data_IF_073624336005
#
_entry.id   IF_073624336005
#
_cell.length_a   1.000
_cell.length_b   1.000
_cell.length_c   1.000
_cell.angle_alpha   90.00
_cell.angle_beta   90.00
_cell.angle_gamma   90.00
#
_symmetry.space_group_name_H-M   'P 1'
#
loop_
_entity.id
_entity.type
_entity.pdbx_description
1 polymer ?
#
# COMPACT_ATOMS: atom_id res chain seq x y z
N UNK A 1 -43.48 -18.16 -13.29
CA UNK A 1 -43.83 -19.06 -13.96
C UNK A 1 -44.63 -20.35 -13.63
N UNK A 2 -43.83 -20.80 -12.58
CA UNK A 2 -44.17 -22.32 -11.92
C UNK A 2 -45.78 -21.87 -10.95
N UNK A 3 -45.72 -21.03 -10.64
CA UNK A 3 -47.15 -20.58 -9.46
C UNK A 3 -48.33 -20.45 -10.72
N UNK A 4 -48.27 -19.80 -12.10
CA UNK A 4 -48.90 -19.51 -12.82
C UNK A 4 -49.50 -21.21 -13.46
N UNK A 5 -48.54 -21.75 -13.59
CA UNK A 5 -48.91 -23.63 -13.84
C UNK A 5 -49.52 -24.27 -12.46
N UNK A 6 -50.03 -23.55 -11.52
CA UNK A 6 -50.91 -24.30 -10.38
C UNK A 6 -49.86 -25.11 -9.67
N UNK A 7 -48.12 -25.68 -9.82
CA UNK A 7 -47.28 -26.02 -9.17
C UNK A 7 -47.46 -26.05 -7.61
N UNK A 8 -47.38 -26.96 -6.79
CA UNK A 8 -47.05 -26.79 -5.21
C UNK A 8 -45.71 -26.17 -5.14
N UNK A 9 -46.01 -25.37 -3.86
CA UNK A 9 -44.53 -25.17 -3.40
C UNK A 9 -43.07 -26.42 -2.96
N UNK A 10 -43.71 -27.42 -2.91
CA UNK A 10 -43.13 -28.82 -2.71
C UNK A 10 -42.74 -29.46 -4.20
N UNK A 11 -43.13 -28.98 -5.25
CA UNK A 11 -42.29 -29.70 -6.58
C UNK A 11 -42.03 -28.20 -7.26
N UNK A 12 -42.38 -27.01 -6.68
CA UNK A 12 -41.42 -25.75 -7.35
C UNK A 12 -40.38 -26.11 -6.46
N UNK A 13 -40.04 -26.31 -4.91
CA UNK A 13 -39.18 -26.36 -4.78
C UNK A 13 -37.83 -27.23 -4.86
N UNK A 14 -38.22 -28.15 -5.42
CA UNK A 14 -37.92 -29.83 -6.12
C UNK A 14 -37.50 -29.42 -7.19
N UNK A 15 -38.27 -28.72 -8.30
CA UNK A 15 -37.56 -28.18 -9.75
C UNK A 15 -36.26 -26.76 -9.65
N UNK A 16 -36.22 -26.40 -7.98
CA UNK A 16 -35.42 -25.13 -8.01
C UNK A 16 -33.80 -25.25 -7.00
N UNK A 17 -34.46 -26.63 -6.91
CA UNK A 17 -33.25 -27.02 -5.37
C UNK A 17 -33.73 -26.25 -4.94
N UNK A 18 -34.92 -26.09 -3.96
CA UNK A 18 -34.91 -24.87 -2.97
C UNK A 18 -35.91 -25.38 -2.19
N UNK A 19 -36.05 -25.14 -1.14
CA UNK A 19 -36.97 -25.51 0.54
C UNK A 19 -38.11 -25.38 0.56
N UNK A 20 -39.15 -25.72 0.82
CA UNK A 20 -40.66 -25.48 0.20
C UNK A 20 -40.63 -24.22 0.98
N UNK A 21 -40.98 -24.10 2.07
CA UNK A 21 -40.82 -23.32 2.72
C UNK A 21 -39.95 -21.59 2.26
N UNK A 22 -38.83 -21.67 1.63
CA UNK A 22 -37.95 -20.88 0.94
C UNK A 22 -39.15 -20.29 -0.05
N UNK A 23 -39.50 -21.02 -1.03
CA UNK A 23 -40.81 -20.86 -1.91
C UNK A 23 -42.15 -20.00 -1.40
N UNK A 24 -42.45 -20.73 -0.42
CA UNK A 24 -44.00 -20.10 0.13
C UNK A 24 -43.81 -18.80 0.49
N UNK A 25 -42.44 -18.45 1.66
CA UNK A 25 -42.32 -17.01 1.80
C UNK A 25 -42.00 -16.13 0.59
N UNK A 26 -40.94 -16.60 -0.14
CA UNK A 26 -40.78 -15.42 -1.57
C UNK A 26 -42.25 -15.36 -1.91
N UNK A 27 -43.29 -16.39 -2.34
CA UNK A 27 -44.83 -16.62 -2.57
C UNK A 27 -45.49 -14.85 -1.85
N UNK A 28 -45.26 -15.65 -0.58
CA UNK A 28 -46.15 -14.83 0.07
C UNK A 28 -45.59 -12.91 0.39
N UNK A 29 -44.05 -12.96 0.78
CA UNK A 29 -43.53 -11.86 0.85
C UNK A 29 -43.66 -10.62 -0.75
N UNK A 30 -44.06 -11.25 -1.72
CA UNK A 30 -44.29 -10.86 -3.25
C UNK A 30 -45.66 -10.73 -3.83
N UNK A 31 -46.54 -11.46 -3.34
CA UNK A 31 -48.00 -11.45 -3.60
C UNK A 31 -48.58 -9.75 -3.19
N UNK A 32 -49.30 -9.66 -4.05
CA UNK A 32 -50.41 -8.60 -3.95
C UNK A 32 -51.94 -8.63 -3.59
N UNK A 33 -52.48 -7.56 -3.43
CA UNK A 33 -54.22 -7.75 -3.27
C UNK A 33 -55.17 -8.64 -4.13
N UNK A 34 -54.77 -8.56 -5.36
CA UNK A 34 -55.05 -9.81 -6.45
C UNK A 34 -54.32 -11.18 -6.59
N UNK A 35 -53.48 -11.58 -5.49
CA UNK A 35 -52.46 -12.37 -5.63
C UNK A 35 -51.24 -12.53 -6.33
N UNK A 36 -50.05 -13.45 -6.53
CA UNK A 36 -48.56 -13.33 -6.53
C UNK A 36 -49.26 -13.74 -8.49
N UNK A 37 -48.40 -12.34 -9.18
CA UNK A 37 -48.29 -12.17 -10.45
C UNK A 37 -47.26 -11.57 -10.54
N UNK A 38 -45.83 -12.13 -11.58
CA UNK A 38 -44.42 -12.32 -11.76
C UNK A 38 -44.12 -10.98 -11.92
N UNK A 39 -44.51 -10.26 -13.18
CA UNK A 39 -44.08 -8.36 -12.98
C UNK A 39 -44.15 -7.45 -11.79
N UNK A 40 -45.27 -7.88 -10.93
CA UNK A 40 -45.53 -7.29 -9.55
C UNK A 40 -44.77 -8.04 -8.27
N UNK A 41 -44.46 -9.49 -8.42
CA UNK A 41 -43.34 -9.16 -7.73
C UNK A 41 -42.24 -9.65 -7.93
N UNK A 42 -41.49 -8.93 -8.90
CA UNK A 42 -40.42 -8.49 -9.27
C UNK A 42 -39.93 -7.05 -8.83
N UNK A 43 -41.17 -6.28 -9.66
CA UNK A 43 -41.44 -4.79 -8.60
C UNK A 43 -41.30 -4.62 -7.26
N UNK A 44 -42.12 -5.51 -6.71
CA UNK A 44 -41.51 -5.28 -5.17
C UNK A 44 -40.51 -5.78 -4.10
N UNK A 45 -39.81 -6.60 -5.66
CA UNK A 45 -38.57 -7.42 -4.93
C UNK A 45 -37.37 -6.30 -5.16
N UNK A 46 -37.39 -5.36 -6.11
CA UNK A 46 -36.43 -4.36 -7.01
C UNK A 46 -36.97 -3.22 -5.79
N UNK A 47 -37.97 -2.77 -5.24
CA UNK A 47 -38.48 -1.87 -4.41
C UNK A 47 -37.78 -2.23 -3.07
N UNK A 48 -38.17 -3.22 -3.10
CA UNK A 48 -36.90 -3.56 -1.76
C UNK A 48 -35.95 -3.74 -1.20
N UNK A 49 -35.31 -3.65 -2.78
CA UNK A 49 -33.75 -3.64 -2.79
C UNK A 49 -33.64 -2.57 -2.60
N UNK A 50 -34.12 -1.74 -3.72
CA UNK A 50 -33.82 -0.13 -3.76
C UNK A 50 -33.98 0.41 -2.15
N UNK A 51 -34.45 0.14 -1.00
CA UNK A 51 -34.87 0.51 -0.15
C UNK A 51 -34.23 0.18 0.57
N UNK A 52 -33.33 -1.10 0.74
CA UNK A 52 -32.48 -1.90 1.42
C UNK A 52 -31.65 -0.87 1.70
N UNK A 53 -31.56 -0.24 2.97
CA UNK A 53 -30.40 0.48 3.40
C UNK A 53 -29.07 -0.16 3.25
N UNK A 54 -28.69 -1.18 2.50
CA UNK A 54 -27.50 -1.46 2.74
C UNK A 54 -26.71 -0.65 1.84
N UNK A 55 -28.07 -0.27 0.59
CA UNK A 55 -27.25 1.12 0.29
C UNK A 55 -27.20 2.30 0.91
N UNK A 56 -25.93 2.48 2.00
CA UNK A 56 -25.67 3.89 2.84
C UNK A 56 -25.60 4.45 1.97
N UNK A 57 -26.39 5.71 1.60
CA UNK A 57 -25.74 7.08 0.75
C UNK A 57 -24.56 7.25 1.78
N UNK A 58 -23.44 7.55 0.93
CA UNK A 58 -22.09 7.91 1.41
C UNK A 58 -22.81 9.59 1.28
N UNK A 59 -22.47 10.34 2.33
CA UNK A 59 -22.95 11.98 2.79
C UNK A 59 -22.04 11.98 1.97
N UNK A 60 -22.02 13.30 1.26
CA UNK A 60 -20.85 14.34 0.31
C UNK A 60 -20.63 14.95 0.90
N UNK A 61 -20.70 15.38 2.32
CA UNK A 61 -19.32 15.53 3.20
C UNK A 61 -18.41 14.81 3.49
N UNK A 62 -18.38 13.59 3.77
CA UNK A 62 -18.02 12.49 4.13
C UNK A 62 -17.21 12.03 2.31
N UNK A 63 -17.74 12.16 1.66
CA UNK A 63 -16.88 11.73 0.42
C UNK A 63 -16.11 13.14 0.16
N UNK A 64 -16.03 14.14 -0.11
CA UNK A 64 -15.19 15.30 0.13
C UNK A 64 -13.88 15.07 0.78
N UNK A 65 -13.80 14.26 2.01
CA UNK A 65 -12.97 14.20 2.57
C UNK A 65 -11.92 12.74 2.44
N UNK A 66 -12.92 11.86 1.35
CA UNK A 66 -12.56 11.00 1.52
C UNK A 66 -11.67 11.00 -0.18
N UNK A 67 -12.06 11.50 -1.08
CA UNK A 67 -11.86 12.18 -2.19
C UNK A 67 -10.15 13.19 -1.51
N UNK A 68 -10.22 13.98 -0.64
CA UNK A 68 -9.29 15.16 -0.66
C UNK A 68 -8.21 13.98 0.01
N UNK A 69 -8.43 12.61 0.62
CA UNK A 69 -7.53 12.18 0.67
C UNK A 69 -6.39 10.74 0.04
N UNK A 70 -7.98 10.58 -1.04
CA UNK A 70 -7.39 9.97 -1.86
C UNK A 70 -6.56 10.35 -2.75
N UNK A 71 -6.64 11.81 -3.10
CA UNK A 71 -5.14 12.57 -3.90
C UNK A 71 -4.27 12.84 -3.15
N UNK A 72 -3.94 12.66 -1.92
CA UNK A 72 -2.97 12.36 -1.28
C UNK A 72 -2.56 11.01 -1.53
N UNK A 73 -2.58 10.07 -2.30
CA UNK A 73 -2.46 9.11 -2.58
C UNK A 73 -2.48 7.84 -0.91
N UNK A 74 -3.76 7.87 -0.64
CA UNK A 74 -3.76 7.12 0.85
C UNK A 74 -4.70 6.39 -0.02
N UNK A 75 -4.54 4.80 0.42
CA UNK A 75 -5.61 3.88 0.04
C UNK A 75 -7.10 4.34 0.60
N UNK A 76 -7.96 3.27 -0.13
CA UNK A 76 -9.09 3.57 1.01
C UNK A 76 -9.43 2.81 2.23
N UNK A 77 -8.31 1.81 2.29
CA UNK A 77 -7.97 1.15 4.00
C UNK A 77 -7.10 2.40 4.75
N UNK A 78 -6.36 2.59 4.45
CA UNK A 78 -5.43 3.76 5.22
C UNK A 78 -6.22 5.20 5.33
N UNK A 79 -7.28 5.43 4.87
CA UNK A 79 -8.47 6.64 5.31
C UNK A 79 -9.05 5.86 6.04
N UNK A 80 -9.45 4.73 5.73
CA UNK A 80 -10.94 4.66 6.92
C UNK A 80 -10.28 4.34 7.89
N UNK A 81 -8.74 3.59 8.78
CA UNK A 81 -7.65 2.84 9.42
C UNK A 81 -7.89 3.96 10.06
N UNK A 82 -6.99 5.28 9.43
CA UNK A 82 -6.42 6.37 10.43
C UNK A 82 -7.71 7.35 11.12
N UNK A 83 -8.46 7.50 10.15
CA UNK A 83 -9.58 8.12 10.43
C UNK A 83 -10.41 7.49 11.81
N UNK A 84 -10.62 6.32 11.79
CA UNK A 84 -10.89 5.56 12.99
C UNK A 84 -9.92 5.83 14.42
N UNK A 85 -8.20 5.51 13.49
CA UNK A 85 -7.39 5.72 14.84
C UNK A 85 -7.03 7.12 15.58
N UNK A 86 -7.79 8.14 14.86
CA UNK A 86 -7.74 9.76 14.79
C UNK A 86 -8.97 9.84 15.73
N UNK A 87 -9.97 9.42 16.22
CA UNK A 87 -11.17 8.75 16.70
C UNK A 87 -12.40 10.42 15.98
N UNK A 88 -12.02 10.07 14.92
CA UNK A 88 -13.00 10.80 13.66
C UNK A 88 -13.30 9.90 12.60
N UNK A 89 -14.44 8.89 12.90
CA UNK A 89 -14.90 7.63 12.25
C UNK A 89 -15.60 8.08 11.20
N UNK A 90 -15.63 8.15 9.91
CA UNK A 90 -16.66 8.33 8.76
C UNK A 90 -17.57 6.89 8.95
N UNK A 91 -19.12 6.59 8.60
CA UNK A 91 -19.62 5.29 8.39
C UNK A 91 -19.47 5.28 7.09
N UNK A 92 -18.75 4.65 6.39
CA UNK A 92 -18.20 4.20 5.29
C UNK A 92 -17.19 3.43 5.45
N UNK A 93 -17.34 2.01 4.78
CA UNK A 93 -16.39 1.27 4.36
C UNK A 93 -15.34 1.47 3.58
N UNK A 94 -14.18 0.98 3.45
CA UNK A 94 -13.21 1.03 2.55
C UNK A 94 -13.36 -0.06 1.21
N UNK A 95 -14.66 -0.83 0.97
CA UNK A 95 -14.99 -1.41 -0.10
C UNK A 95 -15.86 -0.64 -0.27
N UNK A 96 -16.83 0.29 0.05
CA UNK A 96 -17.76 1.08 -0.52
C UNK A 96 -16.77 2.40 -1.20
N UNK A 97 -15.84 2.77 -0.63
CA UNK A 97 -15.17 3.44 -1.35
C UNK A 97 -14.52 3.12 -2.54
N UNK A 98 -14.01 1.77 -2.66
CA UNK A 98 -13.72 0.87 -3.74
C UNK A 98 -14.62 0.59 -4.91
N UNK A 99 -15.54 0.64 -4.66
CA UNK A 99 -17.17 0.23 -5.36
C UNK A 99 -17.30 1.82 -6.02
N UNK A 100 -17.08 2.52 -5.43
CA UNK A 100 -17.55 4.45 -6.15
C UNK A 100 -16.58 4.64 -6.85
N UNK A 101 -15.08 4.23 -6.59
CA UNK A 101 -14.41 4.40 -7.73
C UNK A 101 -14.16 3.96 -8.24
N UNK A 102 -14.52 2.33 -8.78
CA UNK A 102 -14.90 1.81 -9.84
C UNK A 102 -16.27 2.07 -10.98
N UNK A 103 -17.19 2.48 -9.85
CA UNK A 103 -18.12 2.94 -10.51
C UNK A 103 -17.65 4.03 -11.50
N UNK A 104 -16.76 5.36 -10.99
CA UNK A 104 -16.53 6.20 -12.02
C UNK A 104 -15.69 6.16 -12.74
N UNK A 105 -15.02 5.07 -12.72
CA UNK A 105 -14.23 4.31 -13.74
C UNK A 105 -14.61 4.21 -14.92
N UNK A 106 -15.93 3.22 -14.24
CA UNK A 106 -16.99 2.85 -15.71
C UNK A 106 -17.79 3.64 -16.60
N UNK A 107 -17.64 4.96 -15.89
CA UNK A 107 -18.48 6.07 -16.61
C UNK A 107 -17.30 7.60 -16.99
N UNK A 108 -16.21 6.63 -16.95
CA UNK A 108 -14.98 7.45 -17.83
C UNK A 108 -14.59 8.21 -16.90
N UNK A 109 -14.34 8.09 -15.57
CA UNK A 109 -13.62 8.98 -14.80
C UNK A 109 -12.40 8.63 -14.26
N UNK A 110 -11.26 9.18 -13.80
CA UNK A 110 -10.37 9.17 -13.77
C UNK A 110 -9.63 8.56 -12.00
N UNK A 111 -10.56 8.43 -10.85
CA UNK A 111 -10.56 8.10 -9.50
C UNK A 111 -9.24 6.96 -9.39
N UNK A 112 -9.76 5.93 -9.89
CA UNK A 112 -8.68 4.59 -10.23
C UNK A 112 -7.28 4.81 -10.49
N UNK A 113 -6.83 6.05 -11.09
CA UNK A 113 -5.36 6.35 -10.93
C UNK A 113 -4.99 6.76 -9.89
N UNK A 114 -5.44 7.53 -8.86
CA UNK A 114 -5.01 7.71 -7.16
C UNK A 114 -5.20 6.10 -6.75
N UNK A 115 -5.14 5.44 -7.33
CA UNK A 115 -4.83 4.02 -6.39
C UNK A 115 -3.45 3.57 -6.57
N UNK A 116 -2.81 2.72 -5.80
CA UNK A 116 -1.63 2.16 -5.50
C UNK A 116 -1.27 1.24 -7.17
N UNK A 117 -2.27 0.27 -7.24
CA UNK A 117 -1.93 -0.56 -8.22
C UNK A 117 -3.08 -0.28 -9.55
N UNK A 118 -2.29 0.08 -10.43
CA UNK A 118 -3.37 0.60 -12.07
C UNK A 118 -3.44 -0.40 -13.00
N UNK A 119 -2.64 -1.75 -12.11
CA UNK A 119 -2.39 -2.75 -12.89
C UNK A 119 -3.97 -3.56 -13.35
N UNK A 120 -3.39 -3.95 -14.88
CA UNK A 120 -5.12 -4.57 -15.71
C UNK A 120 -4.46 -6.71 -15.63
N UNK A 121 -3.19 -6.78 -15.44
CA UNK A 121 -2.89 -7.64 -15.73
C UNK A 121 -1.33 -7.83 -14.47
N UNK A 122 -1.25 -9.38 -14.72
CA UNK A 122 0.39 -10.06 -13.97
C UNK A 122 1.15 -10.23 -14.79
N UNK A 123 2.62 -9.85 -14.82
CA UNK A 123 3.54 -10.56 -15.61
C UNK A 123 4.21 -11.46 -14.96
N UNK A 124 4.91 -12.55 -15.45
CA UNK A 124 5.87 -13.56 -14.91
C UNK A 124 7.26 -13.31 -15.52
N UNK A 125 7.99 -13.18 -14.22
CA UNK A 125 9.45 -12.47 -14.56
C UNK A 125 10.34 -14.43 -14.76
N UNK A 126 10.91 -14.09 -15.86
CA UNK A 126 11.97 -14.89 -16.57
C UNK A 126 13.30 -14.68 -15.37
N UNK A 127 13.58 -16.23 -15.01
CA UNK A 127 15.38 -15.81 -14.19
C UNK A 127 16.35 -15.78 -15.16
N UNK A 128 16.86 -14.68 -14.79
CA UNK A 128 18.34 -14.44 -16.26
C UNK A 128 19.70 -14.25 -14.78
N UNK A 129 20.35 -15.15 -14.85
CA UNK A 129 21.80 -15.30 -14.29
C UNK A 129 22.85 -14.63 -14.71
N UNK A 130 22.84 -13.56 -13.24
CA UNK A 130 23.69 -12.69 -13.38
C UNK A 130 25.28 -13.13 -13.07
N UNK A 131 26.27 -13.23 -13.60
CA UNK A 131 27.23 -13.37 -12.73
C UNK A 131 27.90 -12.03 -12.09
N UNK A 132 27.70 -11.72 -10.76
CA UNK A 132 28.39 -10.80 -10.03
C UNK A 132 29.70 -11.24 -9.31
N UNK A 133 30.61 -10.01 -9.70
CA UNK A 133 31.87 -10.02 -8.51
C UNK A 133 31.48 -10.08 -7.50
N UNK A 134 32.59 -10.64 -6.74
CA UNK A 134 32.45 -10.87 -4.62
C UNK A 134 32.79 -9.05 -4.48
N UNK A 135 31.99 -8.70 -3.17
CA UNK A 135 32.38 -7.52 -2.64
C UNK A 135 33.53 -8.56 -1.32
N UNK A 136 34.52 -7.73 -1.20
CA UNK A 136 35.28 -7.95 -0.60
C UNK A 136 35.10 -8.04 1.35
N UNK A 137 35.37 -8.40 2.18
CA UNK A 137 35.17 -8.30 3.43
C UNK A 137 33.72 -8.20 3.85
N UNK A 138 32.75 -8.50 2.90
CA UNK A 138 31.44 -8.63 3.89
C UNK A 138 31.11 -9.70 4.72
N UNK A 139 30.24 -9.01 5.32
CA UNK A 139 29.73 -9.89 6.86
C UNK A 139 28.57 -10.28 6.42
N UNK A 140 28.30 -11.50 5.94
CA UNK A 140 27.06 -12.36 5.78
C UNK A 140 25.62 -12.06 6.97
N UNK A 141 24.64 -12.19 6.42
CA UNK A 141 23.27 -11.90 6.93
C UNK A 141 22.97 -12.67 8.01
N UNK A 142 23.77 -13.99 7.83
CA UNK A 142 23.89 -15.29 9.19
C UNK A 142 24.55 -14.26 10.39
N UNK A 143 25.40 -13.31 10.39
CA UNK A 143 26.06 -13.01 11.45
C UNK A 143 25.19 -11.84 12.30
N UNK A 144 24.37 -11.62 11.50
CA UNK A 144 23.24 -9.87 11.99
C UNK A 144 22.53 -10.62 13.45
N UNK A 145 22.73 -9.60 14.34
CA UNK A 145 22.37 -9.94 15.48
C UNK A 145 20.71 -10.34 15.50
N UNK A 146 20.51 -11.79 16.31
CA UNK A 146 19.21 -11.81 16.09
C UNK A 146 17.60 -10.47 16.66
N UNK A 147 18.19 -9.68 17.28
CA UNK A 147 17.06 -8.18 18.02
C UNK A 147 16.97 -8.24 16.21
N UNK A 148 17.88 -7.64 15.47
CA UNK A 148 17.43 -7.06 13.94
C UNK A 148 16.03 -7.83 13.42
N UNK A 149 16.10 -8.99 13.77
CA UNK A 149 14.83 -10.08 12.96
C UNK A 149 13.67 -10.05 13.41
N UNK A 150 13.72 -9.95 15.12
CA UNK A 150 12.72 -9.81 16.06
C UNK A 150 12.04 -8.52 15.39
N UNK A 151 12.72 -7.09 14.93
CA UNK A 151 11.75 -5.47 14.35
C UNK A 151 11.01 -5.36 15.79
N UNK A 152 12.13 -5.34 16.38
CA UNK A 152 11.56 -4.06 17.80
C UNK A 152 12.36 -3.14 18.54
N UNK A 153 13.43 -2.77 17.62
CA UNK A 153 14.69 -1.49 17.95
C UNK A 153 14.53 -0.91 16.71
N UNK A 154 14.23 0.61 16.35
CA UNK A 154 14.39 1.51 15.56
C UNK A 154 15.98 1.77 15.77
N UNK A 155 16.27 1.71 14.27
CA UNK A 155 17.76 2.18 13.51
C UNK A 155 18.51 0.56 12.86
N UNK A 156 17.41 -0.13 12.75
CA UNK A 156 17.68 -1.54 11.81
C UNK A 156 17.20 -0.90 10.52
N UNK A 157 18.54 -0.37 9.59
CA UNK A 157 17.83 0.24 8.14
C UNK A 157 18.33 -1.03 7.19
N UNK A 158 17.28 -1.07 6.10
CA UNK A 158 17.70 -1.69 4.84
C UNK A 158 17.72 -1.30 3.87
N UNK A 159 18.94 -1.23 2.92
CA UNK A 159 19.32 -0.41 1.46
C UNK A 159 19.20 -0.76 0.87
N UNK A 160 18.43 0.24 -0.49
CA UNK A 160 18.66 -0.37 -1.57
C UNK A 160 18.94 0.63 -2.75
N UNK A 161 18.74 0.49 -3.50
CA UNK A 161 19.06 1.44 -5.02
C UNK A 161 18.23 0.92 -6.27
N UNK A 162 17.80 2.38 -6.54
CA UNK A 162 16.23 2.49 -7.28
C UNK A 162 16.94 3.11 -8.87
N UNK A 163 16.90 2.35 -9.98
CA UNK A 163 17.54 2.94 -11.13
C UNK A 163 16.82 3.54 -11.52
N UNK A 164 16.70 4.42 -12.67
CA UNK A 164 15.76 4.94 -13.88
C UNK A 164 16.06 4.62 -14.86
N UNK A 165 15.02 4.69 -15.96
CA UNK A 165 14.97 4.38 -17.33
C UNK A 165 16.22 4.58 -17.60
N UNK A 166 16.96 3.71 -18.04
CA UNK A 166 18.11 3.49 -19.91
C UNK A 166 19.34 3.88 -17.95
N UNK A 167 19.19 3.14 -17.59
CA UNK A 167 20.11 3.52 -16.03
C UNK A 167 20.39 4.89 -15.74
N UNK A 168 19.87 6.02 -16.32
CA UNK A 168 19.73 7.08 -15.94
C UNK A 168 19.29 7.98 -14.51
N UNK A 169 20.32 8.04 -13.78
CA UNK A 169 20.28 8.19 -12.57
C UNK A 169 20.09 7.21 -11.43
N UNK A 170 20.38 7.20 -10.49
CA UNK A 170 19.95 6.22 -9.30
C UNK A 170 19.04 7.47 -8.02
N UNK A 171 18.52 6.54 -7.29
CA UNK A 171 17.94 7.14 -5.54
C UNK A 171 18.19 5.70 -4.92
N UNK A 172 19.16 6.10 -3.93
CA UNK A 172 19.21 5.25 -2.60
C UNK A 172 18.21 5.16 -1.59
N UNK A 173 17.66 4.49 -1.15
CA UNK A 173 16.61 3.70 -0.49
C UNK A 173 17.04 3.56 0.75
N UNK A 174 16.98 4.01 2.24
CA UNK A 174 16.96 3.41 3.22
C UNK A 174 15.52 3.42 3.82
N UNK A 175 15.82 2.19 4.65
CA UNK A 175 14.28 1.90 5.35
C UNK A 175 13.99 1.31 7.03
N UNK A 176 14.04 1.81 7.85
CA UNK A 176 13.82 1.76 9.07
C UNK A 176 12.82 0.20 9.10
N UNK A 177 13.62 -0.63 9.51
CA UNK A 177 12.63 -2.50 9.65
C UNK A 177 11.71 -2.00 10.50
N UNK A 178 11.59 -1.43 11.55
CA UNK A 178 10.08 -1.02 12.55
C UNK A 178 9.44 0.26 12.22
N UNK A 179 9.83 0.96 12.10
CA UNK A 179 8.96 2.48 11.79
C UNK A 179 8.73 2.58 10.41
N UNK A 180 9.38 1.64 9.75
CA UNK A 180 8.90 2.18 7.77
C UNK A 180 9.58 3.12 7.57
N UNK A 181 10.13 4.40 8.31
CA UNK A 181 10.98 5.51 7.79
C UNK A 181 11.91 5.53 7.20
N UNK A 182 11.38 6.10 5.88
CA UNK A 182 12.33 6.17 4.95
C UNK A 182 12.83 7.59 4.07
N UNK A 183 14.26 7.20 3.98
CA UNK A 183 15.54 7.96 3.38
C UNK A 183 15.57 7.81 2.15
N UNK A 184 15.59 8.60 1.34
CA UNK A 184 16.12 8.63 0.53
C UNK A 184 16.82 9.95 -0.76
N UNK A 185 18.07 10.01 -1.61
CA UNK A 185 18.55 10.86 -2.36
C UNK A 185 19.19 10.14 -3.32
N UNK A 186 19.54 11.43 -4.43
CA UNK A 186 19.59 10.80 -5.32
C UNK A 186 21.35 10.74 -5.50
N UNK A 187 21.45 9.88 -6.29
CA UNK A 187 23.37 9.35 -6.63
C UNK A 187 23.07 9.95 -8.43
N UNK A 188 24.43 10.58 -8.90
CA UNK A 188 24.34 10.54 -10.25
C UNK A 188 24.76 9.19 -11.05
N UNK A 189 25.21 8.01 -10.47
CA UNK A 189 25.54 7.07 -11.02
C UNK A 189 25.51 6.14 -9.92
N UNK A 190 25.74 4.31 -10.35
CA UNK A 190 25.31 3.18 -9.27
C UNK A 190 27.22 3.23 -9.18
N UNK A 191 28.48 4.03 -9.00
CA UNK A 191 29.24 4.11 -8.35
C UNK A 191 29.52 3.68 -7.05
N UNK A 192 30.40 2.95 -6.29
CA UNK A 192 30.20 2.58 -5.40
C UNK A 192 30.55 3.88 -4.55
N UNK A 193 31.44 4.57 -4.83
CA UNK A 193 32.16 6.01 -3.28
C UNK A 193 30.86 6.74 -3.39
N UNK A 194 30.13 6.92 -4.53
CA UNK A 194 28.95 7.90 -4.87
C UNK A 194 28.25 7.48 -3.60
N UNK A 195 27.85 6.22 -3.63
CA UNK A 195 26.25 5.82 -3.07
C UNK A 195 26.92 5.38 -1.60
N UNK A 196 28.29 5.01 -1.41
CA UNK A 196 28.70 5.10 -0.12
C UNK A 196 28.54 6.62 0.65
N UNK A 197 28.97 7.29 -0.30
CA UNK A 197 28.85 8.90 0.63
C UNK A 197 26.88 9.30 0.79
N UNK A 198 25.90 8.95 -0.21
CA UNK A 198 24.94 8.95 -0.51
C UNK A 198 24.45 8.14 0.73
N UNK A 199 24.48 7.36 1.23
CA UNK A 199 24.39 6.98 2.79
C UNK A 199 24.58 7.22 3.80
N UNK A 200 25.86 7.78 3.73
CA UNK A 200 26.60 8.57 5.04
C UNK A 200 26.22 9.63 5.60
N UNK A 201 25.69 10.44 4.44
CA UNK A 201 25.05 11.69 4.29
C UNK A 201 23.41 11.87 4.82
N UNK A 202 22.85 10.65 4.51
CA UNK A 202 21.59 10.25 4.64
C UNK A 202 21.63 10.14 6.34
N UNK A 203 22.32 9.63 6.70
CA UNK A 203 22.10 8.60 8.26
C UNK A 203 22.95 9.61 9.56
N UNK A 204 24.11 10.36 8.61
CA UNK A 204 24.80 11.27 9.91
C UNK A 204 24.23 11.90 11.05
N UNK A 205 22.62 12.88 10.18
CA UNK A 205 21.64 13.29 11.33
C UNK A 205 21.39 12.70 12.58
N UNK A 206 20.89 11.46 11.80
CA UNK A 206 20.79 10.23 12.97
C UNK A 206 21.13 8.91 13.34
N UNK A 207 22.65 9.30 13.10
CA UNK A 207 23.59 8.57 13.71
C UNK A 207 23.52 7.78 14.69
N UNK A 208 22.65 8.84 15.78
CA UNK A 208 22.66 8.47 17.60
C UNK A 208 21.53 7.46 17.53
N UNK A 209 20.86 6.58 16.52
CA UNK A 209 19.87 5.76 16.29
C UNK A 209 20.29 4.46 14.90
N UNK A 210 21.16 4.69 14.56
CA UNK A 210 21.53 3.66 13.68
C UNK A 210 22.20 2.65 14.07
N UNK A 211 21.55 1.65 14.19
CA UNK A 211 22.75 0.52 14.76
C UNK A 211 23.32 -0.60 13.40
N UNK A 212 22.28 -1.27 12.72
CA UNK A 212 22.69 -1.52 11.96
C UNK A 212 22.21 -1.67 10.14
N UNK A 213 22.82 -1.92 9.07
CA UNK A 213 22.35 -1.43 7.85
C UNK A 213 22.49 -2.90 7.10
N UNK A 214 21.39 -3.48 6.38
CA UNK A 214 21.46 -4.53 5.71
C UNK A 214 21.23 -4.01 4.07
N UNK A 215 22.33 -4.83 3.56
CA UNK A 215 22.06 -4.47 1.90
C UNK A 215 22.47 -5.58 1.16
N UNK A 216 21.79 -5.66 -0.46
CA UNK A 216 22.20 -7.00 -1.62
C UNK A 216 23.45 -6.54 -1.62
N UNK A 217 23.88 -7.92 -2.21
CA UNK A 217 25.67 -8.21 -2.99
C UNK A 217 25.74 -7.60 -4.08
N UNK A 218 25.27 -5.87 -4.52
CA UNK A 218 25.13 -5.07 -5.14
C UNK A 218 26.70 -4.26 -5.44
N UNK A 219 27.43 -4.46 -6.48
CA UNK A 219 28.76 -4.20 -5.84
C UNK A 219 28.49 -2.62 -5.94
N UNK A 220 27.55 -1.79 -6.28
CA UNK A 220 27.31 -0.44 -5.19
C UNK A 220 27.98 -0.06 -3.99
N UNK A 221 27.55 -1.41 -3.06
CA UNK A 221 27.63 -1.29 -1.88
C UNK A 221 29.32 -1.91 -1.67
N UNK A 222 30.08 -1.87 -2.24
CA UNK A 222 31.47 -1.95 -2.42
C UNK A 222 31.79 -1.34 -1.06
N UNK A 223 31.91 -0.18 -1.06
CA UNK A 223 32.53 0.70 -0.20
C UNK A 223 31.92 0.47 1.07
N UNK A 224 31.27 -0.50 1.67
CA UNK A 224 30.45 -0.69 2.87
C UNK A 224 31.69 -0.49 4.65
N UNK A 225 32.29 -1.02 4.16
CA UNK A 225 33.90 -0.36 5.24
C UNK A 225 33.68 1.26 5.52
N UNK A 226 33.83 1.94 4.58
CA UNK A 226 33.99 3.01 5.15
C UNK A 226 32.68 4.17 5.59
N UNK A 227 31.07 3.13 5.22
CA UNK A 227 29.89 3.74 5.54
C UNK A 227 30.26 3.23 7.20
N UNK A 228 30.61 1.69 7.64
CA UNK A 228 30.64 1.19 8.43
C UNK A 228 31.48 2.11 9.47
N UNK A 229 32.48 2.32 9.16
CA UNK A 229 33.29 3.39 10.39
C UNK A 229 32.75 4.83 10.22
N UNK A 230 32.59 5.75 9.15
CA UNK A 230 31.70 6.98 9.22
C UNK A 230 30.29 7.10 10.40
N UNK A 231 29.92 5.98 10.39
CA UNK A 231 28.50 5.85 11.02
C UNK A 231 28.59 5.40 12.21
N UNK A 232 29.79 4.44 12.16
CA UNK A 232 29.73 3.47 13.52
C UNK A 232 28.52 2.38 13.38
N UNK A 233 28.82 1.87 12.37
CA UNK A 233 27.35 0.74 12.47
C UNK A 233 27.55 -0.58 11.94
N UNK A 234 27.28 -1.31 12.17
CA UNK A 234 27.33 -3.06 11.29
C UNK A 234 26.39 -2.68 9.59
N UNK A 235 27.69 -3.15 9.21
CA UNK A 235 26.57 -3.91 7.33
C UNK A 235 26.54 -5.05 6.66
N UNK A 236 25.75 -5.31 7.00
CA UNK A 236 25.31 -6.36 6.49
C UNK A 236 24.79 -7.15 5.41
N UNK A 237 25.27 -8.06 4.74
CA UNK A 237 25.01 -8.52 3.30
C UNK A 237 23.66 -9.95 3.30
N UNK A 238 22.74 -9.35 2.43
CA UNK A 238 21.85 -10.34 2.25
C UNK A 238 22.15 -11.44 0.93
N UNK A 239 21.81 -12.88 1.47
CA UNK A 239 21.99 -13.76 0.94
C UNK A 239 21.87 -13.57 -0.61
N UNK A 240 22.62 -14.00 -1.77
CA UNK A 240 22.27 -14.20 -3.42
C UNK A 240 21.17 -14.62 -3.58
N UNK A 241 20.00 -14.26 -4.03
CA UNK A 241 19.06 -14.26 -4.86
C UNK A 241 17.82 -14.46 -3.50
N UNK A 242 18.02 -13.93 -2.50
CA UNK A 242 17.34 -14.47 -1.30
C UNK A 242 16.35 -12.89 -1.30
N UNK A 243 15.89 -12.24 -2.12
CA UNK A 243 15.20 -11.07 -2.05
C UNK A 243 14.11 -11.04 -1.03
N UNK A 244 13.61 -12.04 -0.95
CA UNK A 244 12.42 -12.01 0.80
C UNK A 244 13.53 -11.70 2.46
N UNK A 245 14.69 -11.43 1.97
CA UNK A 245 15.48 -11.19 3.67
C UNK A 245 15.14 -9.49 3.37
N UNK A 246 15.07 -8.82 2.37
CA UNK A 246 14.89 -7.65 1.89
C UNK A 246 12.99 -6.98 1.36
N UNK A 247 12.25 -7.92 2.38
CA UNK A 247 11.02 -7.50 1.41
C UNK A 247 10.53 -6.18 1.44
N UNK A 248 11.43 -5.34 2.70
CA UNK A 248 10.53 -4.30 3.46
C UNK A 248 11.09 -3.10 1.43
N UNK A 249 12.34 -3.05 0.97
CA UNK A 249 13.20 -2.63 0.53
C UNK A 249 11.67 -2.91 -1.07
N UNK A 250 11.63 -3.93 -1.10
CA UNK A 250 10.76 -4.10 -2.12
C UNK A 250 9.25 -3.61 -2.18
N UNK A 251 8.88 -3.83 -0.87
CA UNK A 251 7.16 -2.53 -0.52
C UNK A 251 7.55 -1.41 -0.92
N UNK A 252 8.72 -0.64 -0.65
CA UNK A 252 9.04 0.70 -0.13
C UNK A 252 8.88 1.56 -1.84
N UNK A 253 10.15 0.53 -2.63
CA UNK A 253 10.51 0.52 -3.61
C UNK A 253 9.69 0.46 -4.83
N UNK A 254 8.19 -0.01 -4.63
CA UNK A 254 6.96 -0.83 -4.77
C UNK A 254 6.13 0.96 -4.72
N UNK A 255 6.10 0.98 -3.51
CA UNK A 255 5.19 2.70 -2.95
C UNK A 255 5.90 4.07 -3.86
N UNK A 256 7.65 4.19 -4.04
CA UNK A 256 8.21 4.90 -4.56
C UNK A 256 7.64 5.25 -6.15
N UNK A 257 7.32 3.97 -6.80
CA UNK A 257 6.73 3.93 -8.18
C UNK A 257 5.26 4.20 -8.43
N UNK A 258 4.81 4.89 -7.09
CA UNK A 258 3.64 5.70 -7.29
C UNK A 258 3.64 6.70 -7.39
N UNK A 259 4.63 7.88 -7.20
CA UNK A 259 5.19 9.01 -7.89
C UNK A 259 6.08 8.60 -8.81
N UNK A 260 7.01 8.02 -8.84
CA UNK A 260 8.17 7.56 -9.83
C UNK A 260 7.60 6.39 -10.81
N UNK A 261 6.84 6.63 -11.56
CA UNK A 261 6.60 5.24 -12.22
C UNK A 261 7.38 4.74 -13.05
N UNK A 262 7.52 3.44 -13.34
CA UNK A 262 8.76 2.70 -13.94
C UNK A 262 8.82 3.68 -15.69
N UNK A 263 10.35 3.36 -16.42
CA UNK A 263 10.78 4.37 -16.93
C UNK A 263 10.83 5.58 -17.04
N UNK A 264 10.59 6.33 -15.63
CA UNK A 264 11.15 8.02 -15.32
C UNK A 264 12.84 8.00 -15.24
N UNK A 265 13.23 8.91 -15.82
CA UNK A 265 14.18 9.12 -15.52
C UNK A 265 14.70 10.19 -14.76
N UNK A 266 15.37 9.40 -13.76
CA UNK A 266 15.92 10.00 -12.61
C UNK A 266 17.26 11.41 -12.47
N UNK A 267 17.36 11.73 -13.68
CA UNK A 267 18.54 12.79 -13.63
C UNK A 267 17.58 13.94 -13.65
N UNK A 268 16.42 14.09 -14.71
CA UNK A 268 15.07 14.80 -14.14
C UNK A 268 14.89 15.33 -13.60
N UNK A 269 14.36 14.34 -12.30
CA UNK A 269 13.69 14.13 -10.80
C UNK A 269 14.49 15.21 -10.75
N UNK A 270 14.16 16.24 -9.86
CA UNK A 270 14.92 17.18 -8.59
C UNK A 270 14.85 16.70 -7.53
N UNK A 271 15.74 16.54 -6.57
CA UNK A 271 15.99 16.92 -5.05
C UNK A 271 14.64 17.58 -4.63
N UNK A 272 14.06 18.05 -5.14
CA UNK A 272 12.97 18.57 -4.14
C UNK A 272 11.76 17.81 -4.72
N UNK A 273 11.41 17.45 -5.14
CA UNK A 273 10.36 16.33 -6.30
C UNK A 273 10.66 14.79 -5.40
N UNK A 274 12.22 14.26 -4.67
CA UNK A 274 11.79 13.09 -4.44
C UNK A 274 11.93 13.61 -3.12
N UNK A 275 12.57 14.52 -2.44
CA UNK A 275 11.88 14.61 -1.34
C UNK A 275 10.13 15.35 -0.41
N UNK A 276 9.75 15.79 -1.70
CA UNK A 276 8.41 15.31 -1.36
C UNK A 276 7.58 14.07 -1.49
N UNK A 277 8.16 12.99 -2.66
CA UNK A 277 7.55 12.01 -2.84
C UNK A 277 7.64 11.16 -1.03
N UNK A 278 9.14 11.34 -0.53
CA UNK A 278 9.49 11.09 0.56
C UNK A 278 8.97 11.55 1.87
N UNK A 279 8.54 12.58 1.72
CA UNK A 279 7.79 13.27 2.78
C UNK A 279 6.21 12.98 2.78
N UNK A 280 5.19 12.50 1.86
CA UNK A 280 4.30 11.79 1.46
C UNK A 280 4.35 10.06 2.05
N UNK A 281 5.08 9.38 1.56
CA UNK A 281 5.80 8.18 2.09
C UNK A 281 5.86 7.85 3.77
N UNK A 282 6.35 9.11 4.11
CA UNK A 282 6.39 8.66 5.46
C UNK A 282 5.47 9.71 6.20
N UNK A 283 4.40 10.28 5.99
CA UNK A 283 3.24 10.44 6.60
C UNK A 283 2.18 9.91 6.17
N UNK A 284 2.41 8.78 5.91
CA UNK A 284 1.60 7.91 5.05
C UNK A 284 1.05 6.99 6.34
N UNK A 285 -0.15 6.80 6.64
CA UNK A 285 -1.15 5.55 7.90
C UNK A 285 -0.26 4.14 7.20
N UNK A 286 -0.06 3.61 8.13
CA UNK A 286 0.32 1.96 7.82
C UNK A 286 -0.34 1.36 9.00
N UNK A 287 -1.05 0.24 8.09
CA UNK A 287 -2.04 -0.65 9.06
C UNK A 287 -0.53 -1.95 9.58
N UNK A 288 0.71 -1.76 9.12
CA UNK A 288 1.12 -2.66 10.18
C UNK A 288 2.05 -1.95 11.04
N UNK A 289 1.46 -0.89 11.06
CA UNK A 289 1.95 -0.07 12.29
C UNK A 289 0.72 0.80 13.26
N UNK A 290 -0.37 0.00 13.27
CA UNK A 290 -1.64 0.50 13.53
C UNK A 290 -2.45 1.50 13.30
N UNK A 291 -2.21 2.10 11.99
CA UNK A 291 -2.65 3.53 11.42
C UNK A 291 -1.86 4.36 11.69
N UNK A 292 -1.08 4.27 12.52
CA UNK A 292 0.25 5.51 12.76
C UNK A 292 1.14 5.66 11.28
N UNK A 293 1.80 6.44 10.90
CA UNK A 293 2.51 6.48 10.10
C UNK A 293 4.00 6.65 10.56
N UNK A 294 4.85 5.94 9.20
CA UNK A 294 6.28 5.79 9.76
C UNK A 294 7.06 6.94 10.55
N UNK A 295 6.62 8.11 10.36
CA UNK A 295 7.10 9.63 10.84
C UNK A 295 6.54 9.63 12.59
N UNK A 296 5.61 9.40 12.77
CA UNK A 296 5.20 9.04 14.08
C UNK A 296 5.93 7.70 14.86
N UNK A 297 5.96 6.58 14.37
CA UNK A 297 6.66 5.46 14.66
C UNK A 297 8.38 6.15 15.05
N UNK A 298 9.15 6.49 13.96
CA UNK A 298 10.41 6.80 14.14
C UNK A 298 10.70 8.06 15.28
N UNK A 299 10.06 9.22 15.31
CA UNK A 299 10.26 9.86 15.93
C UNK A 299 9.48 9.34 17.40
N UNK A 300 9.25 8.59 17.92
CA UNK A 300 7.76 8.17 19.07
C UNK A 300 6.93 8.86 19.28
N UNK A 301 6.14 9.48 18.25
CA UNK A 301 5.09 10.70 18.78
C UNK A 301 3.70 9.86 18.69
N UNK A 302 3.54 10.48 19.19
CA UNK A 302 1.67 10.18 19.54
C UNK A 302 1.23 10.45 18.25
N UNK A 303 -0.57 10.26 17.43
CA UNK A 303 -1.26 10.30 16.59
C UNK A 303 -1.46 11.89 15.62
N UNK A 304 -1.14 12.26 15.07
CA UNK A 304 -1.54 13.31 14.18
C UNK A 304 -1.92 13.48 13.65
N UNK A 305 -3.23 14.20 13.50
CA UNK A 305 -4.53 14.50 12.60
C UNK A 305 -4.12 14.55 11.70
N UNK A 306 -4.73 14.03 10.35
CA UNK A 306 -4.16 13.83 8.91
C UNK A 306 -4.47 15.12 8.28
N UNK A 307 -5.55 16.12 8.94
CA UNK A 307 -5.17 17.54 8.30
C UNK A 307 -4.17 18.51 8.81
N UNK A 308 -3.80 18.19 10.13
CA UNK A 308 -2.44 18.63 10.27
C UNK A 308 -1.28 18.36 9.40
N UNK A 309 -1.13 16.87 8.93
CA UNK A 309 0.24 16.36 8.38
C UNK A 309 -0.26 17.05 6.86
N UNK A 310 -1.21 17.45 6.46
CA UNK A 310 -1.76 17.34 4.82
C UNK A 310 -2.09 18.49 4.72
N UNK A 311 -2.06 19.75 5.79
CA UNK A 311 -2.66 20.59 5.64
C UNK A 311 -3.79 21.08 5.08
N UNK A 312 -4.92 20.47 5.37
CA UNK A 312 -6.69 20.62 4.90
C UNK A 312 -6.95 21.97 6.30
N UNK A 313 -6.91 22.70 5.25
CA UNK A 313 -7.95 23.99 6.15
C UNK A 313 -9.40 23.50 5.67
N UNK A 314 -10.25 23.25 6.90
CA UNK A 314 -11.63 23.38 6.78
C UNK A 314 -12.12 24.53 6.16
#
# INVERSE_FOLDING_TARGET
>A
EYRLQKKSYKEIGTLLNRHPTTIKREVERNQGGCGWRPLQAQAKADERRSRCSNARRIKEEDWQIVQYYLHQCLSPEEIIGRLAAEGAPIQISHETIYQRIYEDKRKGGKLYKLLRSQKTYRKRYGSGQQRRGMIKNRTSIDDRPAIVDQKIRIGDIEGDTVIGKNQQGVIITLVDRVSRFTFATKAKSKHAKGVAQGIINLLKPHQHRCHTITVDNGKEFAFHELVAKQLQVDVYFAHPYHSWERGLNENTNGLLRQYFPKKTNFKKVTEQELQAAIFMLNHRPRKCLGYKTPFEVFYNLDILPLKTIFGCTS
#
